data_IF_146744323106
#
_entry.id   IF_146744323106
#
_cell.length_a   1.000
_cell.length_b   1.000
_cell.length_c   1.000
_cell.angle_alpha   90.00
_cell.angle_beta   90.00
_cell.angle_gamma   90.00
#
_symmetry.space_group_name_H-M   'P 1'
#
loop_
_entity.id
_entity.type
_entity.pdbx_description
1 polymer ?
#
# COMPACT_ATOMS: atom_id res chain seq x y z
N UNK A 1 17.89 12.54 -1.61
CA UNK A 1 16.15 12.31 -1.69
C UNK A 1 15.66 13.45 -2.00
N UNK A 2 14.27 13.49 -2.73
CA UNK A 2 13.74 14.56 -2.89
C UNK A 2 12.29 14.56 -2.97
N UNK A 3 12.21 15.81 -2.51
CA UNK A 3 10.26 15.83 -2.43
C UNK A 3 9.76 15.86 -3.83
N UNK A 4 8.60 15.72 -4.07
CA UNK A 4 7.79 15.15 -5.78
C UNK A 4 6.57 15.99 -5.62
N UNK A 5 6.11 16.56 -7.15
CA UNK A 5 5.16 17.14 -7.57
C UNK A 5 4.92 16.27 -8.26
N UNK A 6 3.69 15.37 -8.39
CA UNK A 6 3.14 14.70 -9.76
C UNK A 6 1.86 14.95 -10.11
N UNK A 7 1.94 14.84 -11.67
CA UNK A 7 0.84 15.42 -12.39
C UNK A 7 0.41 14.22 -13.27
N UNK A 8 -0.72 13.66 -13.10
CA UNK A 8 -1.22 12.48 -14.22
C UNK A 8 -2.29 12.91 -14.99
N UNK A 9 -2.01 12.63 -16.15
CA UNK A 9 -3.39 13.16 -16.84
C UNK A 9 -3.91 11.52 -17.89
N UNK A 10 -5.43 10.90 -17.30
CA UNK A 10 -5.70 9.87 -17.59
C UNK A 10 -6.91 9.95 -18.02
N UNK A 11 -7.65 8.62 -19.79
CA UNK A 11 -9.26 9.03 -19.52
C UNK A 11 -10.13 9.06 -18.16
N UNK A 12 -11.53 9.46 -19.09
CA UNK A 12 -12.55 10.00 -17.23
C UNK A 12 -12.80 8.51 -16.93
N UNK A 13 -12.66 7.59 -17.88
CA UNK A 13 -13.27 6.33 -16.89
C UNK A 13 -11.77 5.67 -15.67
N UNK A 14 -11.05 6.51 -16.06
CA UNK A 14 -9.62 5.71 -14.98
C UNK A 14 -9.81 6.60 -14.00
N UNK A 15 -9.01 6.06 -12.98
CA UNK A 15 -8.41 6.60 -11.32
C UNK A 15 -6.75 6.21 -11.81
N UNK A 16 -6.01 7.65 -11.04
CA UNK A 16 -4.24 7.58 -11.50
C UNK A 16 -4.45 7.36 -9.84
N UNK A 17 -3.39 6.86 -9.03
CA UNK A 17 -2.99 6.52 -7.85
C UNK A 17 -1.66 6.54 -7.76
N UNK A 18 -1.15 7.50 -6.62
CA UNK A 18 0.38 7.64 -7.07
C UNK A 18 0.75 7.68 -5.71
N UNK A 19 2.21 7.59 -5.47
CA UNK A 19 2.69 8.21 -4.31
C UNK A 19 2.25 9.63 -3.64
N UNK A 20 2.11 9.87 -2.65
CA UNK A 20 2.15 11.29 -2.11
C UNK A 20 0.64 11.13 -1.73
N UNK A 21 0.27 12.22 -1.31
CA UNK A 21 -1.31 12.55 -0.68
C UNK A 21 -2.15 13.36 -2.52
N UNK A 22 -3.15 13.04 -2.49
CA UNK A 22 -3.46 13.73 -3.56
C UNK A 22 -4.76 14.80 -3.09
N UNK A 23 -3.83 16.07 -3.66
CA UNK A 23 -4.38 17.05 -4.07
C UNK A 23 -5.50 17.66 -4.06
N UNK A 24 -5.95 17.75 -5.78
CA UNK A 24 -7.18 17.45 -5.84
C UNK A 24 -6.95 16.98 -6.92
N UNK A 25 -8.44 16.84 -7.84
CA UNK A 25 -8.64 16.20 -9.58
C UNK A 25 -9.56 17.33 -9.70
N UNK A 26 -9.26 17.88 -11.46
CA UNK A 26 -9.68 18.67 -12.07
C UNK A 26 -10.47 17.23 -13.52
N UNK A 27 -11.54 17.66 -13.86
CA UNK A 27 -11.90 17.06 -14.94
C UNK A 27 -12.06 17.92 -16.13
N UNK A 28 -10.98 17.93 -17.46
CA UNK A 28 -10.86 18.56 -18.58
C UNK A 28 -12.24 18.57 -19.33
N UNK A 29 -12.67 19.99 -19.70
CA UNK A 29 -13.53 19.71 -20.95
C UNK A 29 -13.36 19.41 -22.13
N UNK A 30 -12.01 18.48 -23.03
CA UNK A 30 -11.84 18.31 -23.33
C UNK A 30 -13.01 17.21 -23.87
N UNK A 31 -12.75 16.85 -25.48
CA UNK A 31 -13.59 15.97 -26.23
C UNK A 31 -12.54 14.89 -26.59
N UNK A 32 -12.59 13.15 -26.06
CA UNK A 32 -13.04 13.12 -24.99
C UNK A 32 -12.53 13.48 -23.50
N UNK A 33 -13.28 13.27 -22.82
CA UNK A 33 -12.74 14.09 -21.20
C UNK A 33 -11.68 13.33 -20.50
N UNK A 34 -11.10 14.19 -19.73
CA UNK A 34 -10.04 13.48 -19.02
C UNK A 34 -9.86 13.96 -18.10
N UNK A 35 -9.56 13.15 -17.15
CA UNK A 35 -8.89 13.86 -15.79
C UNK A 35 -7.96 13.74 -15.13
N UNK A 36 -7.42 14.82 -14.95
CA UNK A 36 -6.02 14.97 -14.07
C UNK A 36 -6.14 14.75 -12.65
N UNK A 37 -4.65 14.00 -12.15
CA UNK A 37 -4.52 13.94 -10.67
C UNK A 37 -3.73 14.45 -10.18
N UNK A 38 -3.42 15.44 -9.38
CA UNK A 38 -2.29 16.12 -8.77
C UNK A 38 -1.64 15.67 -7.35
N UNK A 39 -0.46 14.77 -7.10
CA UNK A 39 -0.17 14.28 -5.87
C UNK A 39 1.18 14.83 -5.48
N UNK A 40 1.13 15.46 -4.22
CA UNK A 40 2.32 15.99 -3.63
C UNK A 40 3.16 14.72 -2.43
N UNK A 41 4.36 14.13 -2.84
CA UNK A 41 5.09 14.07 -1.65
C UNK A 41 6.21 15.11 -0.64
N UNK A 42 5.62 15.14 0.47
CA UNK A 42 6.28 16.43 0.87
C UNK A 42 7.24 15.44 1.39
N UNK A 43 7.31 14.45 2.11
CA UNK A 43 8.62 13.68 2.75
C UNK A 43 9.74 13.05 1.45
N UNK A 44 10.78 13.45 2.22
CA UNK A 44 11.94 12.95 0.73
C UNK A 44 12.13 11.79 0.69
N UNK A 45 12.33 11.56 -0.56
CA UNK A 45 12.59 9.70 -1.02
C UNK A 45 13.45 9.78 -1.72
N UNK A 46 13.78 8.21 -2.57
CA UNK A 46 14.84 8.39 -3.54
C UNK A 46 13.43 8.19 -4.68
N UNK A 47 13.92 8.07 -6.15
CA UNK A 47 12.95 8.21 -7.05
C UNK A 47 12.53 6.93 -7.09
N UNK A 48 13.16 6.01 -6.80
CA UNK A 48 12.90 4.31 -6.59
C UNK A 48 11.69 4.27 -6.17
N UNK A 49 11.02 4.85 -4.81
CA UNK A 49 9.90 4.76 -4.24
C UNK A 49 8.32 5.49 -5.32
N UNK A 50 8.40 6.16 -6.32
CA UNK A 50 7.56 6.28 -6.99
C UNK A 50 7.24 5.27 -7.80
N UNK A 51 5.63 5.22 -7.55
CA UNK A 51 5.00 4.53 -8.01
C UNK A 51 3.27 5.14 -8.60
N UNK A 52 3.35 4.37 -9.58
CA UNK A 52 1.90 4.85 -10.46
C UNK A 52 0.99 3.33 -10.88
N UNK A 53 -0.02 3.49 -10.76
CA UNK A 53 -0.87 2.39 -11.08
C UNK A 53 -2.23 3.44 -11.71
N UNK A 54 -2.69 2.91 -12.96
CA UNK A 54 -3.98 3.45 -13.79
C UNK A 54 -5.10 2.29 -13.77
N UNK A 55 -6.01 2.41 -13.79
CA UNK A 55 -7.03 1.46 -13.64
C UNK A 55 -8.42 2.15 -13.44
N UNK A 56 -9.77 1.55 -13.74
CA UNK A 56 -11.14 1.70 -13.52
C UNK A 56 -11.09 1.62 -11.89
N UNK A 57 -10.31 1.74 -11.11
CA UNK A 57 -10.36 1.48 -9.47
C UNK A 57 -11.66 1.94 -8.64
N UNK A 58 -12.19 0.75 -8.23
CA UNK A 58 -12.98 1.41 -7.02
C UNK A 58 -11.97 1.27 -5.29
N UNK A 59 -12.39 2.63 -4.86
CA UNK A 59 -11.73 3.35 -3.74
C UNK A 59 -12.68 2.81 -2.48
N UNK A 60 -12.20 2.23 -1.51
CA UNK A 60 -12.54 2.08 0.22
C UNK A 60 -11.70 2.14 0.97
N UNK A 61 -12.00 3.45 1.70
CA UNK A 61 -11.60 4.02 2.79
C UNK A 61 -11.46 3.13 4.08
N UNK A 62 -10.76 3.09 4.53
CA UNK A 62 -10.56 2.38 5.74
C UNK A 62 -11.55 3.02 7.09
N UNK A 63 -12.45 1.76 7.58
CA UNK A 63 -13.10 2.38 8.44
C UNK A 63 -12.65 2.47 10.13
N UNK A 64 -11.78 2.60 10.14
CA UNK A 64 -10.73 3.21 11.64
C UNK A 64 -10.12 4.16 11.14
N UNK A 65 -8.97 4.39 10.14
CA UNK A 65 -8.01 5.33 9.59
C UNK A 65 -8.74 6.12 8.45
N UNK A 66 -9.12 7.33 8.62
CA UNK A 66 -9.69 8.01 6.88
C UNK A 66 -8.07 8.02 6.72
N UNK A 67 -6.63 7.66 7.14
CA UNK A 67 -5.74 8.20 6.12
C UNK A 67 -5.00 7.00 5.20
N UNK A 68 -6.13 5.57 5.47
CA UNK A 68 -5.46 4.66 4.88
C UNK A 68 -7.23 4.15 3.76
N UNK A 69 -6.65 4.04 2.39
CA UNK A 69 -7.42 3.57 1.74
C UNK A 69 -6.69 2.29 1.06
N UNK A 70 -7.94 1.78 0.62
CA UNK A 70 -7.71 0.38 -0.45
C UNK A 70 -8.20 0.63 -1.61
N UNK A 71 -7.93 0.26 -3.13
CA UNK A 71 -7.89 0.32 -4.34
C UNK A 71 -7.73 -1.06 -5.09
N UNK A 72 -9.18 -1.65 -6.10
CA UNK A 72 -8.94 -2.50 -6.71
C UNK A 72 -9.85 -2.57 -8.24
N UNK A 73 -9.51 -3.01 -8.97
CA UNK A 73 -10.73 -3.57 -9.91
C UNK A 73 -12.31 -3.92 -9.40
N UNK A 74 -13.23 -3.34 -9.70
CA UNK A 74 -14.68 -3.77 -9.41
C UNK A 74 -15.11 -4.96 -8.74
N UNK A 75 -14.60 -6.04 -9.75
CA UNK A 75 -14.98 -7.34 -9.76
C UNK A 75 -14.72 -7.99 -8.53
N UNK A 76 -13.07 -7.55 -7.52
CA UNK A 76 -12.41 -8.25 -6.55
C UNK A 76 -12.85 -7.06 -5.24
N UNK A 77 -13.64 -6.00 -5.44
CA UNK A 77 -14.28 -5.74 -4.19
C UNK A 77 -14.62 -6.23 -2.99
N UNK A 78 -15.76 -7.21 -3.30
CA UNK A 78 -15.71 -8.12 -2.06
C UNK A 78 -14.85 -8.91 -1.35
N UNK A 79 -14.22 -9.42 -2.50
CA UNK A 79 -12.72 -9.87 -2.00
C UNK A 79 -12.06 -9.02 -1.37
N UNK A 80 -11.98 -7.49 -1.79
CA UNK A 80 -10.63 -6.68 -0.98
C UNK A 80 -11.12 -5.97 0.32
N UNK A 81 -12.61 -6.29 0.38
CA UNK A 81 -13.46 -5.78 1.61
C UNK A 81 -12.80 -6.92 2.81
N UNK A 82 -12.90 -8.06 2.96
CA UNK A 82 -12.68 -9.19 3.48
C UNK A 82 -11.62 -9.28 3.81
N UNK A 83 -10.24 -9.84 2.64
CA UNK A 83 -8.88 -9.19 2.83
C UNK A 83 -8.37 -8.15 3.55
N UNK A 84 -8.73 -6.78 3.58
CA UNK A 84 -8.35 -5.90 4.07
C UNK A 84 -9.03 -5.31 5.91
N UNK A 85 -9.69 -6.37 5.98
CA UNK A 85 -10.69 -6.05 7.31
C UNK A 85 -9.88 -5.95 8.71
N UNK A 86 -8.63 -6.79 8.73
CA UNK A 86 -7.90 -6.89 9.32
C UNK A 86 -6.83 -5.78 9.53
N UNK A 87 -6.89 -4.88 8.55
CA UNK A 87 -5.92 -4.16 8.01
C UNK A 87 -5.04 -2.54 9.59
N UNK A 88 -6.15 -2.56 9.58
CA UNK A 88 -6.51 -1.45 10.78
C UNK A 88 -5.54 -1.79 12.23
N UNK A 89 -6.19 -3.15 12.75
CA UNK A 89 -5.13 -3.83 13.74
C UNK A 89 -4.08 -3.93 13.31
N UNK A 90 -3.09 -4.51 12.00
CA UNK A 90 -1.88 -4.25 12.05
C UNK A 90 -1.31 -2.94 12.28
N UNK A 91 -2.01 -1.46 11.73
CA UNK A 91 -1.33 -0.34 11.63
C UNK A 91 -1.95 0.11 13.23
N UNK A 92 -2.55 -0.21 13.63
CA UNK A 92 -2.76 0.14 15.57
C UNK A 92 -1.61 -0.67 16.10
N UNK A 93 -1.15 -2.28 15.99
CA UNK A 93 -0.02 -2.64 16.62
C UNK A 93 1.42 -2.05 16.08
N UNK A 94 1.44 -1.69 15.06
CA UNK A 94 2.64 -0.61 14.28
C UNK A 94 2.88 0.42 15.09
N UNK A 95 1.84 1.29 15.27
CA UNK A 95 1.81 2.88 16.16
C UNK A 95 2.01 2.40 17.17
N UNK A 96 1.86 1.42 18.10
CA UNK A 96 1.85 1.90 19.06
C UNK A 96 3.20 0.24 19.76
N UNK A 97 3.67 0.15 18.83
CA UNK A 97 4.88 -0.90 18.74
C UNK A 97 6.23 -0.01 19.19
N UNK A 98 5.65 1.00 17.55
CA UNK A 98 6.95 1.47 18.17
C UNK A 98 6.90 3.15 18.60
N UNK A 99 5.69 3.57 18.90
CA UNK A 99 5.43 4.16 19.32
C UNK A 99 5.80 5.46 18.67
N UNK A 100 5.95 5.74 17.62
CA UNK A 100 6.13 6.84 16.50
C UNK A 100 5.10 7.33 15.06
N UNK A 101 4.53 7.89 15.03
CA UNK A 101 3.60 8.03 13.85
C UNK A 101 3.74 7.90 12.58
N UNK A 102 3.02 7.56 12.04
CA UNK A 102 2.99 7.18 10.35
C UNK A 102 3.59 8.11 9.30
N UNK A 103 4.97 8.02 8.95
CA UNK A 103 5.72 8.50 7.93
C UNK A 103 4.81 9.90 7.18
N UNK A 104 3.25 9.58 6.49
CA UNK A 104 2.89 10.07 5.67
C UNK A 104 1.49 10.65 5.59
N UNK A 105 1.27 11.29 4.78
CA UNK A 105 -0.48 12.05 5.38
C UNK A 105 -1.17 10.96 4.63
N UNK A 106 -1.05 10.21 4.41
CA UNK A 106 -2.14 8.87 3.70
C UNK A 106 -1.53 7.72 2.96
N UNK A 107 -1.57 6.38 3.31
CA UNK A 107 -1.49 5.39 2.42
C UNK A 107 -2.58 4.36 2.09
N UNK A 108 -1.77 3.53 0.67
CA UNK A 108 -3.00 3.69 0.00
C UNK A 108 -2.52 1.71 -0.78
N UNK A 109 -3.27 0.94 -0.66
CA UNK A 109 -2.93 -0.35 -1.21
C UNK A 109 -3.87 -0.32 -2.59
N UNK A 110 -3.52 -1.06 -3.29
CA UNK A 110 -4.11 -1.12 -4.75
C UNK A 110 -4.03 -2.38 -5.15
N UNK A 111 -4.56 -3.02 -5.44
CA UNK A 111 -4.73 -4.52 -6.16
C UNK A 111 -4.75 -4.62 -7.65
N UNK A 112 -3.66 -4.82 -8.62
CA UNK A 112 -4.63 -5.25 -9.86
C UNK A 112 -4.02 -6.47 -10.32
N UNK A 113 -4.68 -6.67 -11.64
CA UNK A 113 -4.01 -7.85 -12.28
C UNK A 113 -2.45 -8.48 -12.40
N UNK A 114 -2.25 -9.57 -11.94
CA UNK A 114 -1.20 -10.40 -12.15
C UNK A 114 -0.30 -9.95 -13.41
N UNK A 115 -1.44 -10.13 -14.38
CA UNK A 115 -0.76 -9.17 -15.50
C UNK A 115 0.45 -8.37 -15.84
N UNK A 116 -0.49 -7.36 -15.01
CA UNK A 116 0.15 -5.88 -14.69
C UNK A 116 1.30 -5.84 -13.28
N UNK A 117 1.43 -6.62 -13.14
CA UNK A 117 2.32 -6.38 -12.45
C UNK A 117 3.91 -7.58 -12.18
N UNK A 118 4.78 -7.21 -12.56
CA UNK A 118 6.19 -8.59 -12.08
C UNK A 118 6.37 -8.82 -11.01
N UNK A 119 5.79 -8.62 -9.73
CA UNK A 119 6.00 -8.95 -8.89
C UNK A 119 4.36 -9.02 -7.85
N UNK A 120 4.31 -9.66 -7.12
CA UNK A 120 2.81 -10.13 -6.19
C UNK A 120 3.11 -8.95 -5.25
N UNK A 121 4.21 -8.07 -5.21
CA UNK A 121 4.10 -7.02 -4.14
C UNK A 121 5.23 -5.79 -4.74
N UNK A 122 4.83 -4.30 -5.39
CA UNK A 122 5.79 -3.52 -5.31
C UNK A 122 5.84 -2.35 -4.53
N UNK A 123 6.45 -1.83 -3.79
CA UNK A 123 6.32 -0.86 -2.47
C UNK A 123 6.69 0.48 -3.45
N UNK A 124 5.71 1.48 -3.28
CA UNK A 124 5.77 3.01 -3.16
C UNK A 124 5.93 3.35 -1.65
N UNK A 125 6.33 4.84 -1.82
CA UNK A 125 6.22 5.91 -0.82
C UNK A 125 5.17 6.15 -0.53
N UNK A 126 3.86 5.68 0.50
CA UNK A 126 2.63 6.25 1.19
C UNK A 126 2.17 4.93 -0.21
N UNK A 127 2.50 3.93 -0.40
CA UNK A 127 1.46 3.16 -1.66
C UNK A 127 2.30 1.77 -1.69
N UNK A 128 1.53 0.80 -1.77
CA UNK A 128 2.27 -0.05 -1.92
C UNK A 128 0.99 -1.10 -3.54
N UNK A 129 1.57 -1.68 -4.42
CA UNK A 129 0.87 -2.51 -5.03
C UNK A 129 0.99 -3.66 -4.96
N UNK A 130 0.11 -4.35 -4.89
CA UNK A 130 -0.60 -5.91 -5.01
C UNK A 130 -0.93 -6.71 -5.81
N UNK A 131 -0.46 -7.82 -6.66
CA UNK A 131 -1.33 -8.68 -7.34
C UNK A 131 -2.83 -9.11 -6.79
N UNK A 132 -3.57 -9.02 -7.79
CA UNK A 132 -5.06 -9.72 -7.23
C UNK A 132 -5.24 -10.82 -6.65
N UNK A 133 -4.08 -11.64 -7.15
CA UNK A 133 -4.29 -12.89 -7.14
C UNK A 133 -3.85 -13.30 -5.10
N UNK A 134 -3.38 -12.12 -4.11
CA UNK A 134 -3.47 -12.04 -3.03
C UNK A 134 -4.72 -11.98 -2.25
N UNK A 135 -5.92 -11.48 -2.57
CA UNK A 135 -7.32 -11.36 -2.41
C UNK A 135 -8.23 -12.87 -2.45
N UNK A 136 -8.82 -12.97 -1.57
CA UNK A 136 -9.63 -14.16 -0.80
C UNK A 136 -10.86 -13.50 -0.49
N UNK A 137 -12.08 -14.65 -0.36
CA UNK A 137 -12.95 -14.74 0.01
C UNK A 137 -13.43 -15.49 1.58
N UNK A 138 -14.11 -15.24 2.34
CA UNK A 138 -14.67 -15.64 3.41
C UNK A 138 -14.37 -17.30 3.59
N UNK A 139 -14.22 -18.05 2.69
CA UNK A 139 -13.92 -18.98 2.48
C UNK A 139 -12.81 -19.94 2.25
N UNK A 140 -11.70 -18.96 2.11
CA UNK A 140 -10.38 -19.25 1.64
C UNK A 140 -9.73 -19.15 2.97
N UNK A 141 -9.29 -20.18 4.07
CA UNK A 141 -8.87 -19.99 4.94
C UNK A 141 -6.85 -20.16 4.64
N UNK A 142 -6.80 -21.26 3.44
CA UNK A 142 -4.99 -21.22 3.96
C UNK A 142 -4.18 -20.07 3.15
N UNK A 143 -4.99 -19.66 2.51
CA UNK A 143 -4.70 -17.85 2.05
C UNK A 143 -4.39 -16.77 3.33
N UNK A 144 -5.09 -16.82 3.92
CA UNK A 144 -5.65 -15.91 4.87
C UNK A 144 -3.82 -15.28 5.57
N UNK A 145 -3.65 -16.48 5.86
CA UNK A 145 -2.02 -16.05 6.42
C UNK A 145 -1.23 -15.17 5.86
N UNK A 146 -0.57 -15.81 4.77
CA UNK A 146 0.00 -15.27 3.63
C UNK A 146 -0.05 -14.51 2.91
N UNK A 147 -1.53 -13.77 2.99
CA UNK A 147 -1.52 -12.69 2.35
C UNK A 147 -1.65 -11.42 3.86
N UNK A 148 -1.85 -11.81 4.83
CA UNK A 148 -1.68 -10.88 6.02
C UNK A 148 -0.38 -10.64 6.42
N UNK A 149 0.38 -11.86 6.44
CA UNK A 149 1.89 -11.56 6.54
C UNK A 149 2.33 -10.51 5.32
N UNK A 150 1.73 -10.55 4.06
CA UNK A 150 2.50 -9.71 2.72
C UNK A 150 1.94 -8.38 3.00
N UNK A 151 0.82 -8.18 3.84
CA UNK A 151 0.08 -6.74 3.37
C UNK A 151 0.43 -6.22 5.00
N UNK A 152 1.27 -6.96 5.63
CA UNK A 152 1.43 -6.07 7.52
C UNK A 152 3.32 -5.90 7.13
N UNK A 153 3.81 -6.92 6.77
CA UNK A 153 5.24 -6.33 5.91
C UNK A 153 5.06 -5.60 4.60
N UNK A 154 4.21 -4.82 3.95
CA UNK A 154 4.65 -3.73 2.81
C UNK A 154 3.84 -2.68 3.83
N UNK A 155 3.34 -2.47 4.68
CA UNK A 155 2.71 -1.45 5.67
C UNK A 155 4.19 -1.06 6.62
N UNK A 156 4.95 -2.56 7.41
CA UNK A 156 6.04 -1.87 7.95
C UNK A 156 7.14 -1.48 7.19
N UNK A 157 7.27 -1.77 5.99
CA UNK A 157 8.03 -1.01 5.21
C UNK A 157 8.26 0.70 4.91
N UNK A 158 7.04 0.54 5.51
CA UNK A 158 6.62 2.42 5.07
C UNK A 158 7.69 2.99 6.20
N UNK A 159 7.51 2.56 7.18
CA UNK A 159 8.29 2.97 8.61
C UNK A 159 10.04 2.76 8.33
N UNK A 160 9.99 1.90 8.26
CA UNK A 160 11.68 1.53 7.79
C UNK A 160 11.99 1.64 6.57
N UNK A 161 11.70 2.48 5.21
CA UNK A 161 11.69 2.70 3.78
C UNK A 161 11.99 4.17 3.97
N UNK A 162 11.77 4.98 5.22
CA UNK A 162 11.32 6.43 4.63
C UNK A 162 12.34 6.98 6.24
N UNK A 163 12.14 6.40 7.35
CA UNK A 163 12.62 6.58 8.67
C UNK A 163 14.18 6.56 8.59
N UNK A 164 14.52 5.09 8.04
CA UNK A 164 15.66 4.50 7.58
C UNK A 164 16.07 4.48 6.61
N UNK A 165 17.36 5.38 6.33
CA UNK A 165 18.12 5.41 4.64
C UNK A 165 19.27 4.78 4.64
N UNK A 166 19.41 3.83 3.54
CA UNK A 166 20.26 3.04 3.38
C UNK A 166 21.24 3.54 2.74
N UNK A 167 22.65 3.18 3.37
CA UNK A 167 24.01 4.00 2.81
C UNK A 167 24.11 3.26 1.17
N UNK A 168 23.75 1.94 1.00
CA UNK A 168 24.37 1.40 -0.13
C UNK A 168 23.11 0.63 -0.31
N UNK A 169 22.96 0.12 -1.85
CA UNK A 169 21.75 -1.21 -1.90
C UNK A 169 22.04 -2.20 -1.61
N UNK A 170 23.63 -2.27 -1.06
CA UNK A 170 24.28 -4.05 0.23
C UNK A 170 23.07 -3.65 0.96
N UNK A 171 22.52 -2.39 1.95
CA UNK A 171 22.14 -2.74 3.07
C UNK A 171 20.90 -2.60 2.92
N UNK A 172 19.72 -3.25 2.21
CA UNK A 172 19.08 -3.64 1.45
C UNK A 172 18.07 -4.62 2.51
N UNK A 173 18.67 -5.48 2.52
CA UNK A 173 18.26 -7.03 4.00
C UNK A 173 18.11 -6.27 5.45
N UNK A 174 18.74 -5.12 6.03
CA UNK A 174 18.47 -4.53 7.04
C UNK A 174 16.94 -4.38 6.87
N UNK A 175 16.59 -3.21 5.95
CA UNK A 175 15.03 -2.70 6.06
C UNK A 175 14.30 -3.73 6.05
N UNK A 176 14.89 -5.21 4.93
CA UNK A 176 13.64 -6.22 4.52
C UNK A 176 13.73 -6.84 6.21
N UNK A 177 14.49 -7.12 7.02
CA UNK A 177 15.10 -7.91 8.34
C UNK A 177 14.08 -7.14 9.23
N UNK A 178 13.95 -5.86 9.43
CA UNK A 178 13.42 -4.72 10.02
C UNK A 178 11.92 -5.04 10.10
N UNK A 179 11.24 -4.93 8.58
CA UNK A 179 10.17 -4.83 8.33
C UNK A 179 9.41 -6.29 8.35
N UNK A 180 10.55 -7.74 8.35
CA UNK A 180 10.23 -8.91 8.31
C UNK A 180 9.68 -8.96 9.88
N UNK A 181 10.76 -8.57 10.60
CA UNK A 181 10.77 -8.63 12.21
C UNK A 181 9.01 -7.55 13.21
N UNK A 182 8.80 -7.09 12.61
CA UNK A 182 7.81 -6.59 13.26
C UNK A 182 6.67 -6.75 11.78
N UNK A 183 6.26 -7.41 11.09
CA UNK A 183 5.51 -8.50 10.42
C UNK A 183 5.42 -9.81 11.67
N UNK A 184 6.07 -9.71 11.80
CA UNK A 184 6.43 -11.54 12.24
C UNK A 184 5.67 -11.30 13.95
N UNK A 185 6.08 -10.14 14.56
CA UNK A 185 5.48 -9.61 15.66
C UNK A 185 4.33 -9.31 15.64
N UNK A 186 3.55 -8.71 14.99
CA UNK A 186 1.93 -8.53 14.86
C UNK A 186 1.19 -9.62 14.31
N UNK A 187 1.99 -10.89 13.79
CA UNK A 187 1.50 -12.19 13.36
C UNK A 187 1.40 -12.79 14.70
N UNK A 188 2.65 -13.30 15.23
CA UNK A 188 2.89 -13.75 16.83
C UNK A 188 1.59 -13.27 17.69
N UNK A 189 1.15 -12.04 17.80
CA UNK A 189 0.35 -11.43 18.75
C UNK A 189 -0.87 -11.66 18.53
N UNK A 190 -1.23 -11.73 17.22
CA UNK A 190 -3.14 -11.56 16.46
C UNK A 190 -3.16 -12.83 15.81
N UNK A 191 -2.20 -13.72 15.56
CA UNK A 191 -2.62 -14.87 14.94
C UNK A 191 -1.93 -16.59 15.37
N UNK A 192 -1.11 -16.04 16.22
CA UNK A 192 -0.36 -16.96 17.17
C UNK A 192 1.16 -17.78 17.18
N UNK A 193 1.18 -17.88 18.05
CA UNK A 193 3.02 -18.74 17.79
C UNK A 193 3.38 -19.60 17.02
N UNK A 194 2.64 -20.37 16.72
CA UNK A 194 2.51 -22.12 15.77
C UNK A 194 2.99 -21.14 14.54
N UNK A 195 2.25 -20.21 13.78
CA UNK A 195 2.20 -19.70 12.38
C UNK A 195 3.79 -18.64 12.26
N UNK A 196 4.15 -18.15 13.69
CA UNK A 196 5.05 -17.49 13.26
C UNK A 196 6.49 -18.37 13.27
N UNK A 197 6.95 -19.42 13.47
CA UNK A 197 7.84 -20.25 13.13
C UNK A 197 7.87 -21.34 12.19
N UNK A 198 6.81 -21.35 11.37
CA UNK A 198 6.36 -21.79 10.19
C UNK A 198 7.23 -21.14 9.03
#
# INVERSE_FOLDING_TARGET
>A
MFNYDLEFTVAHNLVAVSTGSLLYQVLSKDNPPRKTYVYKLDVPVSARWISLAVAPFEVLPDHQFGLISHMCLPPNLAKMRHTVEFFHSAFSCYKDYLSVDFPFDSYTQVFVEPEMVVSSLSLGASMSIFSSQVLYDEKVIDQTIDTRVKLAYALARQWFGVYITLESTNDEWLLEGLAGCLADFFIKKHLGNNEARY
#
